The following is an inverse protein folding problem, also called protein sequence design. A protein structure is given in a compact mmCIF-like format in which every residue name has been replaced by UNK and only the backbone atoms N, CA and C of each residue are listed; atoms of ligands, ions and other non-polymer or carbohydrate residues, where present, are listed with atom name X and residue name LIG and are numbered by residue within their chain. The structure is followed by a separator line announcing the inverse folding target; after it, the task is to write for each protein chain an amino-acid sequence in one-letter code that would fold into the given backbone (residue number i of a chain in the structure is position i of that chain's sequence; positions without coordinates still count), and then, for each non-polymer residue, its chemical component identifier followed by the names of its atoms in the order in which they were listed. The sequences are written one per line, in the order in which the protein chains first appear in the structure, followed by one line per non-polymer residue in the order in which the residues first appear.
data_IF_800047191222
#
_entry.id   IF_800047191222
#
_cell.length_a   1.000
_cell.length_b   1.000
_cell.length_c   1.000
_cell.angle_alpha   90.00
_cell.angle_beta   90.00
_cell.angle_gamma   90.00
#
_symmetry.space_group_name_H-M   'P 1'
#
loop_
_entity.id
_entity.type
_entity.pdbx_description
1 polymer ?
#
# COMPACT_ATOMS: atom_id res chain seq x y z
N UNK A 1 20.36 -14.18 -1.86
CA UNK A 1 19.32 -14.00 -0.57
C UNK A 1 18.01 -13.29 -1.27
N UNK A 2 16.95 -14.23 -0.87
CA UNK A 2 15.92 -13.08 -1.43
C UNK A 2 15.61 -12.06 -0.76
N UNK A 3 15.18 -10.85 -1.40
CA UNK A 3 15.12 -8.96 -1.27
C UNK A 3 13.68 -9.21 -0.03
N UNK A 4 12.85 -10.17 -0.32
CA UNK A 4 11.87 -10.10 1.04
C UNK A 4 12.51 -10.58 2.71
N UNK A 5 13.36 -11.57 2.54
CA UNK A 5 13.77 -12.09 3.52
C UNK A 5 14.91 -11.25 3.89
N UNK A 6 16.01 -10.56 3.10
CA UNK A 6 16.29 -8.93 3.66
C UNK A 6 15.68 -7.88 3.97
N UNK A 7 14.48 -8.14 3.88
CA UNK A 7 13.48 -6.88 4.51
C UNK A 7 13.29 -7.26 5.87
N UNK A 8 12.94 -8.52 5.67
CA UNK A 8 12.37 -9.19 7.46
C UNK A 8 13.31 -9.18 8.18
N UNK A 9 14.62 -9.25 8.09
CA UNK A 9 15.72 -9.03 8.80
C UNK A 9 15.80 -7.84 9.17
N UNK A 10 16.16 -6.84 8.26
CA UNK A 10 16.42 -5.47 8.33
C UNK A 10 15.55 -4.78 9.17
N UNK A 11 14.34 -4.70 9.03
CA UNK A 11 12.81 -4.32 9.63
C UNK A 11 13.13 -5.09 11.28
N UNK A 12 13.13 -6.18 11.57
CA UNK A 12 12.98 -6.70 12.51
C UNK A 12 14.64 -6.40 13.52
N UNK A 13 15.46 -6.26 12.49
CA UNK A 13 16.68 -5.67 13.56
C UNK A 13 16.50 -4.08 13.88
N UNK A 14 16.11 -3.49 12.75
CA UNK A 14 16.14 -2.25 13.00
C UNK A 14 15.03 -1.25 13.84
N UNK A 15 13.89 -2.09 13.54
CA UNK A 15 12.36 -1.10 14.15
C UNK A 15 11.84 -2.27 15.12
N UNK A 16 11.33 -3.43 14.89
CA UNK A 16 10.26 -4.17 15.45
C UNK A 16 11.36 -4.46 16.83
N UNK A 17 12.53 -5.41 16.99
CA UNK A 17 13.27 -5.52 18.03
C UNK A 17 13.10 -4.67 19.18
N UNK A 18 13.86 -3.35 18.70
CA UNK A 18 14.47 -2.25 19.38
C UNK A 18 13.02 -2.03 20.37
N UNK A 19 11.80 -2.13 19.53
CA UNK A 19 10.58 -1.53 20.51
C UNK A 19 10.02 -2.47 21.31
N UNK A 20 10.17 -4.18 20.98
CA UNK A 20 9.57 -4.99 21.67
C UNK A 20 10.60 -4.89 22.85
N UNK A 21 11.97 -5.07 22.80
CA UNK A 21 12.92 -4.78 23.62
C UNK A 21 12.66 -3.55 25.33
N UNK A 22 12.67 -2.27 24.40
CA UNK A 22 11.92 -1.38 25.45
C UNK A 22 10.79 -1.94 26.01
N UNK A 23 9.54 -2.36 25.38
CA UNK A 23 8.56 -2.82 26.17
C UNK A 23 9.20 -3.85 26.89
N UNK A 24 9.46 -4.82 26.95
CA UNK A 24 10.12 -5.92 27.64
C UNK A 24 10.77 -5.39 28.98
N UNK A 25 11.51 -4.12 28.68
CA UNK A 25 12.37 -3.42 29.84
C UNK A 25 11.37 -2.38 31.49
N UNK A 26 10.63 -1.88 30.15
CA UNK A 26 9.25 -1.56 31.29
C UNK A 26 8.61 -2.18 31.76
N UNK A 27 8.22 -3.47 31.39
CA UNK A 27 7.19 -4.60 32.02
C UNK A 27 8.48 -5.09 33.28
N UNK A 28 9.61 -4.63 32.90
CA UNK A 28 10.38 -5.87 33.82
C UNK A 28 10.53 -4.33 34.86
N UNK A 29 10.85 -3.13 34.73
CA UNK A 29 10.75 -2.06 35.53
C UNK A 29 9.44 -1.96 36.50
N UNK A 30 8.15 -2.20 36.05
CA UNK A 30 6.77 -2.04 36.83
C UNK A 30 7.02 -3.33 37.62
N UNK A 31 7.69 -4.43 37.37
CA UNK A 31 7.47 -5.67 38.09
C UNK A 31 7.83 -5.58 39.46
N UNK A 32 9.30 -4.84 39.28
CA UNK A 32 10.16 -4.54 40.59
C UNK A 32 10.14 -2.72 41.26
N UNK A 33 9.35 -2.31 40.98
CA UNK A 33 9.09 -0.91 41.21
C UNK A 33 7.76 -0.94 42.26
N UNK A 34 8.02 -0.11 43.52
CA UNK A 34 6.98 0.31 44.42
C UNK A 34 6.06 1.21 44.11
N UNK A 35 6.04 2.03 42.53
CA UNK A 35 5.58 2.55 41.87
C UNK A 35 4.91 2.26 40.58
N UNK A 36 4.33 1.33 40.04
CA UNK A 36 4.10 1.00 38.87
C UNK A 36 3.93 2.02 37.44
N UNK A 37 3.50 2.89 37.94
CA UNK A 37 3.09 4.24 36.84
C UNK A 37 3.89 4.63 36.00
N UNK A 38 4.85 4.81 36.43
CA UNK A 38 5.89 5.64 35.73
C UNK A 38 6.75 4.83 34.63
N UNK A 39 7.08 3.42 35.09
CA UNK A 39 7.25 2.35 34.13
C UNK A 39 6.40 2.31 33.42
N UNK A 40 4.81 2.16 33.59
CA UNK A 40 3.67 1.80 32.63
C UNK A 40 3.77 2.95 31.24
N UNK A 41 4.56 3.98 31.77
CA UNK A 41 4.32 5.22 30.81
C UNK A 41 5.47 4.92 29.68
N UNK A 42 6.74 4.50 30.02
CA UNK A 42 7.27 3.99 29.41
C UNK A 42 6.65 2.75 28.16
N UNK A 43 6.40 1.46 29.01
CA UNK A 43 5.61 0.81 28.18
C UNK A 43 4.60 1.13 27.33
N UNK A 44 3.73 2.52 27.35
CA UNK A 44 2.84 3.00 26.88
C UNK A 44 3.85 3.26 25.37
N UNK A 45 4.72 4.56 25.52
CA UNK A 45 5.38 4.96 24.60
C UNK A 45 6.41 3.53 23.56
N UNK A 46 6.92 2.45 24.08
CA UNK A 46 7.21 1.69 23.23
C UNK A 46 5.82 1.05 22.63
N UNK A 47 5.20 0.77 23.19
CA UNK A 47 3.73 -0.08 22.20
C UNK A 47 3.44 0.82 20.85
N UNK A 48 3.83 1.91 21.06
CA UNK A 48 3.25 2.94 20.28
C UNK A 48 4.42 2.88 18.99
N UNK A 49 5.61 2.90 19.36
CA UNK A 49 6.65 2.77 18.45
C UNK A 49 6.54 1.42 17.99
N UNK A 50 6.28 0.80 18.36
CA UNK A 50 5.84 -0.99 17.93
C UNK A 50 4.78 -1.04 17.07
N UNK A 51 3.63 -0.35 16.95
CA UNK A 51 2.31 -0.24 16.24
C UNK A 51 2.99 0.68 15.00
N UNK A 52 4.04 1.79 14.92
CA UNK A 52 4.04 2.39 13.93
C UNK A 52 4.84 1.84 13.37
N UNK A 53 5.73 1.44 13.87
CA UNK A 53 6.97 -0.05 13.00
C UNK A 53 6.51 -0.79 12.47
N UNK A 54 5.41 -1.67 12.92
CA UNK A 54 4.57 -2.69 12.26
C UNK A 54 3.89 -2.39 11.34
N UNK A 55 3.31 -1.01 11.66
CA UNK A 55 2.61 -0.52 10.13
C UNK A 55 3.14 -0.37 9.25
N UNK A 56 4.30 0.16 9.24
CA UNK A 56 5.91 0.68 7.89
C UNK A 56 5.81 -0.48 7.84
N UNK A 57 6.65 -1.39 8.34
CA UNK A 57 7.12 -3.09 8.13
C UNK A 57 6.04 -3.95 7.03
N UNK A 58 4.66 -3.49 7.09
CA UNK A 58 3.51 -3.99 6.84
C UNK A 58 3.52 -3.15 5.19
N UNK A 59 3.78 -2.00 5.10
CA UNK A 59 3.83 -1.47 3.69
C UNK A 59 5.03 -1.80 3.28
N UNK A 60 6.05 -1.90 3.95
CA UNK A 60 7.66 -2.59 2.90
C UNK A 60 7.38 -3.52 2.10
N UNK A 61 7.14 -4.67 3.46
CA UNK A 61 6.99 -6.46 3.24
C UNK A 61 5.92 -6.59 2.30
N UNK A 62 5.01 -6.05 1.87
CA UNK A 62 4.18 -5.75 1.02
C UNK A 62 4.88 -5.18 -0.78
N UNK A 63 5.69 -4.52 -0.74
CA UNK A 63 6.20 -3.98 -1.14
C UNK A 63 7.18 -4.56 -2.41
N UNK A 64 8.43 -5.59 -1.25
CA UNK A 64 9.13 -6.03 -1.51
C UNK A 64 8.52 -7.56 -1.86
N UNK A 65 7.08 -8.17 -1.82
CA UNK A 65 6.66 -9.52 -1.86
C UNK A 65 5.89 -9.05 -3.41
N UNK A 66 5.29 -8.21 -3.64
CA UNK A 66 4.75 -7.56 -5.21
C UNK A 66 6.15 -7.72 -5.97
N UNK A 67 7.14 -7.07 -5.28
CA UNK A 67 8.31 -7.04 -6.34
C UNK A 67 8.75 -8.21 -6.70
N UNK A 68 8.96 -9.37 -5.79
CA UNK A 68 9.25 -10.46 -5.96
C UNK A 68 8.38 -11.12 -6.75
N UNK A 69 6.92 -11.17 -6.49
CA UNK A 69 6.18 -12.13 -7.72
C UNK A 69 5.92 -11.81 -8.61
N UNK A 70 6.34 -9.89 -9.07
CA UNK A 70 5.98 -9.36 -10.49
C UNK A 70 7.73 -9.90 -11.22
N UNK A 71 8.77 -10.42 -11.06
CA UNK A 71 9.79 -10.37 -11.26
C UNK A 71 9.41 -12.07 -12.09
N UNK A 72 8.60 -12.36 -11.37
CA UNK A 72 8.51 -14.06 -11.38
C UNK A 72 7.30 -14.46 -12.33
N UNK A 73 6.59 -13.22 -12.71
CA UNK A 73 5.20 -13.44 -13.64
C UNK A 73 3.67 -13.59 -12.72
N UNK A 74 4.02 -14.22 -11.64
CA UNK A 74 3.30 -14.88 -10.88
C UNK A 74 2.13 -13.78 -10.49
N UNK A 75 0.96 -14.26 -10.90
CA UNK A 75 -0.51 -13.33 -10.10
C UNK A 75 -1.16 -13.44 -9.13
N UNK A 76 -1.16 -14.71 -8.66
CA UNK A 76 -1.51 -15.52 -7.36
C UNK A 76 -1.10 -16.73 -7.49
N UNK A 77 -0.47 -17.33 -5.85
CA UNK A 77 -0.42 -18.05 -5.22
C UNK A 77 -1.05 -18.71 -3.95
N UNK A 78 -0.41 -19.43 -3.27
CA UNK A 78 -0.94 -20.22 -2.15
C UNK A 78 -0.01 -19.84 -1.08
N UNK A 79 -0.14 -19.68 0.06
CA UNK A 79 0.95 -19.07 1.24
C UNK A 79 -0.13 -20.43 2.33
N UNK A 80 0.12 -21.21 2.73
CA UNK A 80 -0.56 -21.92 3.70
C UNK A 80 -1.74 -21.81 3.99
N UNK A 81 -3.19 -21.65 4.32
CA UNK A 81 -4.32 -21.16 4.70
C UNK A 81 -4.58 -19.86 3.75
N UNK A 82 -3.47 -18.89 3.51
CA UNK A 82 -4.00 -17.66 2.50
C UNK A 82 -3.74 -18.16 1.10
N UNK A 83 -4.49 -17.17 0.34
CA UNK A 83 -3.93 -16.76 -0.93
C UNK A 83 -3.66 -15.69 -1.22
N UNK A 84 -2.30 -15.10 -1.91
CA UNK A 84 -2.29 -14.62 -2.04
C UNK A 84 -2.41 -14.17 -3.73
N UNK A 85 -2.86 -12.66 -3.86
CA UNK A 85 -3.02 -12.05 -5.46
C UNK A 85 -2.39 -10.81 -5.56
N UNK A 86 -1.57 -10.81 -6.87
CA UNK A 86 -0.98 -9.76 -7.64
C UNK A 86 -2.32 -8.72 -7.95
N UNK A 87 -2.73 -7.54 -7.04
CA UNK A 87 -3.45 -6.49 -7.98
C UNK A 87 -2.58 -5.52 -8.82
N UNK A 88 -2.54 -5.81 -10.26
CA UNK A 88 -2.15 -4.98 -10.64
C UNK A 88 -2.68 -3.21 -10.59
N UNK A 89 -1.95 -1.96 -11.09
CA UNK A 89 -2.70 -0.71 -11.47
C UNK A 89 -3.78 -0.35 -11.92
N UNK A 90 -4.57 -0.08 -11.52
CA UNK A 90 -5.43 0.11 -12.86
C UNK A 90 -5.61 1.16 -13.29
N UNK A 91 -5.72 0.72 -15.02
CA UNK A 91 -5.25 1.58 -15.78
C UNK A 91 -6.49 2.40 -16.11
N UNK A 92 -6.49 3.99 -15.80
CA UNK A 92 -7.80 4.93 -15.78
C UNK A 92 -6.91 6.50 -16.39
N UNK A 93 -8.04 6.82 -16.62
CA UNK A 93 -7.62 8.41 -17.61
C UNK A 93 -7.52 9.32 -16.35
N UNK A 94 -6.40 10.22 -16.78
CA UNK A 94 -6.04 11.07 -15.78
C UNK A 94 -5.91 12.37 -17.24
N UNK A 95 -7.08 13.60 -16.79
CA UNK A 95 -7.33 14.88 -17.49
C UNK A 95 -6.49 16.10 -16.63
N UNK A 96 -5.59 16.51 -17.56
CA UNK A 96 -4.34 17.15 -17.23
C UNK A 96 -4.73 18.68 -17.78
N UNK A 97 -5.74 18.58 -19.03
CA UNK A 97 -6.17 20.11 -19.24
C UNK A 97 -7.69 19.36 -20.10
N UNK A 98 -8.28 19.93 -19.26
CA UNK A 98 -9.84 19.95 -18.97
C UNK A 98 -10.07 20.88 -20.61
N UNK A 99 -9.64 22.20 -21.05
CA UNK A 99 -10.56 23.08 -21.94
C UNK A 99 -9.72 22.45 -22.62
N UNK A 100 -8.76 21.97 -23.40
CA UNK A 100 -7.83 21.01 -24.45
C UNK A 100 -9.17 19.84 -24.90
N UNK A 101 -9.45 19.11 -23.26
CA UNK A 101 -10.79 17.95 -24.08
C UNK A 101 -11.75 18.52 -23.74
N UNK A 102 -12.83 19.08 -23.53
CA UNK A 102 -14.05 19.68 -23.95
C UNK A 102 -13.56 20.37 -25.04
N UNK A 103 -13.13 20.99 -25.58
CA UNK A 103 -12.82 20.99 -27.42
C UNK A 103 -12.72 19.70 -28.23
N UNK A 104 -12.38 18.96 -27.78
CA UNK A 104 -11.49 17.54 -28.48
C UNK A 104 -13.04 16.79 -28.50
N UNK A 105 -13.26 16.06 -27.55
CA UNK A 105 -14.48 15.67 -27.18
C UNK A 105 -15.35 16.21 -26.01
N UNK A 106 -16.12 17.09 -26.79
CA UNK A 106 -17.33 17.58 -25.92
C UNK A 106 -18.89 16.67 -25.47
N UNK A 107 -18.62 15.86 -26.15
CA UNK A 107 -19.81 14.82 -25.82
C UNK A 107 -19.59 14.04 -24.28
N UNK A 108 -18.02 14.06 -24.08
CA UNK A 108 -17.49 13.56 -22.68
C UNK A 108 -18.56 14.56 -21.59
N UNK A 109 -19.09 15.35 -21.78
CA UNK A 109 -19.30 16.51 -20.69
C UNK A 109 -21.07 16.61 -20.65
N UNK A 110 -21.34 15.92 -21.27
CA UNK A 110 -22.87 15.55 -21.71
C UNK A 110 -23.12 13.99 -21.39
N UNK A 111 -24.28 14.44 -20.16
CA UNK A 111 -25.45 15.34 -20.15
C UNK A 111 -24.98 16.41 -18.34
N UNK A 112 -23.76 16.06 -18.20
CA UNK A 112 -23.52 17.20 -16.95
C UNK A 112 -22.23 17.98 -17.50
N UNK A 113 -22.10 19.01 -18.01
CA UNK A 113 -21.29 20.26 -18.32
C UNK A 113 -20.22 20.44 -17.65
N UNK A 114 -20.69 20.39 -16.17
CA UNK A 114 -19.77 20.08 -15.21
C UNK A 114 -19.11 18.98 -14.96
N UNK A 115 -19.30 18.18 -15.21
CA UNK A 115 -18.62 16.31 -15.12
C UNK A 115 -18.37 15.55 -16.41
N UNK A 116 -16.81 15.25 -16.29
CA UNK A 116 -16.40 13.90 -17.63
C UNK A 116 -17.29 12.68 -16.88
N UNK A 117 -17.30 12.23 -18.24
CA UNK A 117 -18.08 10.78 -18.27
C UNK A 117 -16.65 9.94 -17.99
N UNK A 118 -15.97 9.74 -17.21
CA UNK A 118 -14.54 9.14 -16.35
C UNK A 118 -14.40 7.74 -17.10
N UNK A 119 -15.67 7.19 -17.45
CA UNK A 119 -15.64 5.73 -17.46
C UNK A 119 -15.24 5.68 -19.21
N UNK A 120 -16.04 6.58 -19.90
CA UNK A 120 -16.18 6.66 -21.32
C UNK A 120 -15.02 7.09 -21.85
N UNK A 121 -14.03 8.12 -21.08
CA UNK A 121 -13.00 8.94 -21.44
C UNK A 121 -11.93 7.39 -21.17
N UNK A 122 -11.63 6.68 -20.24
CA UNK A 122 -11.04 5.72 -20.22
C UNK A 122 -11.35 4.94 -20.93
N UNK A 123 -12.58 4.39 -21.43
CA UNK A 123 -12.83 3.25 -22.60
C UNK A 123 -12.42 3.83 -23.77
N UNK A 124 -12.16 5.52 -24.31
CA UNK A 124 -11.68 5.41 -25.21
C UNK A 124 -9.92 5.71 -25.28
N UNK A 125 -9.42 5.96 -24.58
CA UNK A 125 -8.21 6.26 -24.41
C UNK A 125 -7.80 4.86 -24.40
N UNK A 126 -8.17 3.75 -23.99
CA UNK A 126 -7.80 2.18 -23.89
C UNK A 126 -8.06 1.80 -25.61
N UNK A 127 -9.04 2.44 -25.93
CA UNK A 127 -9.03 2.07 -27.83
C UNK A 127 -7.93 2.86 -28.49
N UNK A 128 -7.02 3.42 -27.67
CA UNK A 128 -5.90 3.91 -28.35
C UNK A 128 -6.45 5.73 -29.05
N UNK A 129 -7.47 5.71 -29.02
CA UNK A 129 -8.05 7.52 -29.16
C UNK A 129 -7.04 8.40 -28.47
N UNK A 130 -6.63 9.43 -29.77
CA UNK A 130 -5.35 10.40 -29.37
C UNK A 130 -6.74 11.44 -28.53
N UNK A 131 -6.66 12.12 -27.15
CA UNK A 131 -7.84 13.05 -26.60
C UNK A 131 -6.69 13.69 -25.95
N UNK A 132 -6.57 15.31 -26.57
CA UNK A 132 -5.92 16.23 -26.23
C UNK A 132 -6.50 16.46 -25.06
N UNK A 133 -5.45 16.76 -24.18
CA UNK A 133 -6.02 17.00 -22.41
C UNK A 133 -5.95 15.81 -21.47
N UNK A 134 -5.96 14.80 -21.83
CA UNK A 134 -6.32 13.46 -21.65
C UNK A 134 -5.03 12.64 -21.50
N UNK A 135 -4.95 11.22 -20.68
CA UNK A 135 -4.27 10.04 -21.41
C UNK A 135 -4.25 9.12 -20.23
N UNK A 136 -4.04 7.68 -20.53
CA UNK A 136 -4.10 6.69 -19.41
C UNK A 136 -2.95 7.19 -18.67
N UNK A 137 -3.27 6.53 -17.23
CA UNK A 137 -2.64 6.63 -16.32
C UNK A 137 -2.73 5.30 -15.79
N UNK A 138 -1.70 4.86 -14.94
CA UNK A 138 -1.61 3.67 -14.22
C UNK A 138 -2.03 4.21 -12.93
N UNK A 139 -3.01 4.56 -12.37
CA UNK A 139 -3.64 4.95 -11.23
C UNK A 139 -3.89 3.73 -10.00
N UNK A 140 -2.79 4.24 -9.13
CA UNK A 140 -2.86 3.72 -8.28
C UNK A 140 -1.22 2.70 -7.86
N UNK A 141 -1.12 2.30 -6.59
CA UNK A 141 0.22 1.47 -6.27
C UNK A 141 -0.27 0.38 -6.58
N UNK A 142 0.90 -0.78 -7.53
CA UNK A 142 0.83 -2.36 -7.14
C UNK A 142 0.49 -2.74 -5.58
N UNK A 143 -0.56 -3.66 -5.74
CA UNK A 143 -0.38 -3.98 -4.41
C UNK A 143 -1.16 -5.82 -4.32
N UNK A 144 -0.80 -5.78 -3.12
CA UNK A 144 -1.08 -7.57 -2.71
C UNK A 144 -2.07 -7.79 -2.21
N UNK A 145 -3.31 -8.39 -2.29
CA UNK A 145 -4.26 -9.21 -1.72
C UNK A 145 -3.78 -10.47 -0.91
N UNK A 146 -3.89 -10.52 0.34
CA UNK A 146 -3.52 -11.80 1.42
C UNK A 146 -4.98 -12.02 1.67
N UNK A 147 -6.09 -13.33 1.82
CA UNK A 147 -6.89 -13.44 1.65
C UNK A 147 -7.08 -14.96 2.68
N UNK A 148 -7.93 -14.94 3.73
CA UNK A 148 -7.95 -16.95 4.16
C UNK A 148 -8.48 -17.57 3.32
N UNK A 149 -8.28 -18.88 2.67
CA UNK A 149 -8.90 -19.74 2.54
C UNK A 149 -10.35 -20.04 3.16
N UNK A 150 -11.11 -20.21 2.30
CA UNK A 150 -12.31 -20.87 3.17
C UNK A 150 -12.43 -22.25 3.85
#
# INVERSE_FOLDING_TARGET
MSDVLNAMNRIHADALKPAMDAWIDALNSARKANDPDTPTVAGIVALERLKAASDDAMKELRVALYESAASQGVLSYEAGPYVVTIKQPSIGAVVFDEAALRVAAPDLFVPQPDKIATPELTRRLKAGEHLPGAELDRKGAPSIQIRGKK
#
